data_IF_807815248745
#
_entry.id   IF_807815248745
#
_cell.length_a   1.000
_cell.length_b   1.000
_cell.length_c   1.000
_cell.angle_alpha   90.00
_cell.angle_beta   90.00
_cell.angle_gamma   90.00
#
_symmetry.space_group_name_H-M   'P 1'
#
loop_
_entity.id
_entity.type
_entity.pdbx_description
1 polymer ?
#
# COMPACT_ATOMS: atom_id res chain seq x y z
N UNK A 1 -48.32 -28.63 21.13
CA UNK A 1 -47.71 -27.72 21.32
C UNK A 1 -46.32 -28.47 21.94
N UNK A 2 -45.48 -27.57 21.29
CA UNK A 2 -45.04 -26.63 20.71
C UNK A 2 -43.55 -26.27 20.43
N UNK A 3 -43.10 -25.94 19.50
CA UNK A 3 -41.61 -25.69 19.09
C UNK A 3 -41.53 -25.73 17.75
N UNK A 4 -42.21 -24.91 16.50
CA UNK A 4 -41.27 -24.50 15.67
C UNK A 4 -41.21 -22.89 15.45
N UNK A 5 -40.67 -22.29 15.67
CA UNK A 5 -39.74 -20.91 15.34
C UNK A 5 -38.54 -20.51 16.12
N UNK A 6 -37.26 -20.32 15.62
CA UNK A 6 -36.29 -19.87 15.70
C UNK A 6 -34.98 -19.85 15.10
N UNK A 7 -35.22 -20.40 13.73
CA UNK A 7 -33.93 -20.63 12.98
C UNK A 7 -33.88 -19.25 11.58
N UNK A 8 -35.06 -18.88 11.34
CA UNK A 8 -35.55 -18.38 9.98
C UNK A 8 -34.94 -16.91 9.68
N UNK A 9 -34.86 -16.16 11.17
CA UNK A 9 -34.45 -14.90 11.27
C UNK A 9 -32.86 -14.33 11.01
N UNK A 10 -32.20 -15.28 11.59
CA UNK A 10 -30.37 -14.82 11.86
C UNK A 10 -30.10 -15.39 10.69
N UNK A 11 -30.30 -16.10 9.56
CA UNK A 11 -29.59 -16.24 8.33
C UNK A 11 -29.86 -15.41 7.34
N UNK A 12 -30.86 -14.35 7.45
CA UNK A 12 -30.83 -13.57 6.00
C UNK A 12 -30.44 -11.94 7.07
N UNK A 13 -30.13 -12.05 7.96
CA UNK A 13 -29.31 -10.61 8.72
C UNK A 13 -27.37 -10.62 8.34
N UNK A 14 -27.50 -12.39 8.35
CA UNK A 14 -25.70 -12.77 8.49
C UNK A 14 -25.78 -12.59 6.99
N UNK A 15 -26.30 -12.83 6.42
CA UNK A 15 -26.39 -13.38 4.67
C UNK A 15 -25.90 -11.98 3.98
N UNK A 16 -26.93 -10.90 4.26
CA UNK A 16 -27.12 -9.68 4.06
C UNK A 16 -25.50 -8.76 4.68
N UNK A 17 -24.98 -9.02 6.11
CA UNK A 17 -23.99 -8.50 6.31
C UNK A 17 -22.98 -8.72 5.75
N UNK A 18 -22.37 -10.52 5.13
CA UNK A 18 -21.64 -10.91 4.83
C UNK A 18 -21.57 -10.05 2.91
N UNK A 19 -22.32 -10.07 2.48
CA UNK A 19 -22.72 -9.40 0.93
C UNK A 19 -22.31 -8.07 1.45
N UNK A 20 -22.47 -7.33 2.16
CA UNK A 20 -22.30 -6.03 2.68
C UNK A 20 -20.94 -5.88 2.73
N UNK A 21 -20.46 -6.49 3.71
CA UNK A 21 -18.62 -6.77 4.11
C UNK A 21 -17.84 -7.20 2.78
N UNK A 22 -18.46 -8.16 2.17
CA UNK A 22 -17.96 -8.73 0.65
C UNK A 22 -17.71 -7.66 -0.16
N UNK A 23 -18.89 -6.49 -0.29
CA UNK A 23 -19.14 -5.65 -1.36
C UNK A 23 -18.20 -4.26 -1.15
N UNK A 24 -17.98 -3.90 0.35
CA UNK A 24 -17.11 -3.03 1.00
C UNK A 24 -16.00 -3.35 0.46
N UNK A 25 -15.35 -4.69 0.79
CA UNK A 25 -13.64 -5.35 0.53
C UNK A 25 -13.30 -5.48 -1.03
N UNK A 26 -15.06 -5.33 -2.09
CA UNK A 26 -14.77 -5.73 -3.60
C UNK A 26 -14.48 -4.35 -3.58
N UNK A 27 -14.87 -3.18 -3.24
CA UNK A 27 -14.68 -2.18 -3.44
C UNK A 27 -13.19 -1.43 -3.54
N UNK A 28 -13.14 -1.93 -2.03
CA UNK A 28 -11.54 -0.99 -1.32
C UNK A 28 -10.75 -2.08 -2.02
N UNK A 29 -10.62 -3.24 -2.70
CA UNK A 29 -9.51 -3.69 -3.17
C UNK A 29 -10.11 -3.86 -5.06
N UNK A 30 -11.04 -3.12 -5.40
CA UNK A 30 -10.95 -2.56 -7.10
C UNK A 30 -9.49 -2.18 -7.57
N UNK A 31 -9.05 -1.58 -6.65
CA UNK A 31 -7.38 -1.21 -7.24
C UNK A 31 -6.56 -1.93 -7.85
N UNK A 32 -6.43 -3.56 -6.84
CA UNK A 32 -5.95 -4.53 -7.23
C UNK A 32 -6.24 -5.63 -8.75
N UNK A 33 -7.48 -4.96 -9.11
CA UNK A 33 -7.86 -5.12 -10.69
C UNK A 33 -6.86 -4.73 -11.75
N UNK A 34 -6.20 -3.59 -11.63
CA UNK A 34 -5.40 -2.59 -12.42
C UNK A 34 -4.22 -3.27 -12.14
N UNK A 35 -3.72 -3.88 -10.91
CA UNK A 35 -2.21 -4.21 -10.79
C UNK A 35 -2.50 -5.37 -10.92
N UNK A 36 -3.43 -6.69 -11.41
CA UNK A 36 -3.57 -7.88 -12.47
C UNK A 36 -2.96 -7.48 -14.14
N UNK A 37 -3.67 -6.37 -14.05
CA UNK A 37 -3.56 -5.81 -15.38
C UNK A 37 -1.80 -5.74 -16.41
N UNK A 38 -1.18 -5.42 -14.76
CA UNK A 38 0.33 -5.19 -14.73
C UNK A 38 1.19 -6.51 -14.35
N UNK A 39 0.16 -6.97 -13.38
CA UNK A 39 0.99 -8.32 -13.39
C UNK A 39 0.83 -9.91 -13.94
N UNK A 40 -0.04 -9.95 -14.59
CA UNK A 40 -0.73 -10.83 -15.64
C UNK A 40 -0.21 -10.59 -17.31
N UNK A 41 0.71 -9.63 -17.42
CA UNK A 41 1.11 -9.46 -19.03
C UNK A 41 2.07 -10.47 -19.24
N UNK A 42 2.23 -11.42 -20.31
CA UNK A 42 3.25 -12.26 -21.14
C UNK A 42 4.29 -11.63 -21.13
N UNK A 43 4.63 -10.64 -21.87
CA UNK A 43 5.47 -9.91 -21.28
C UNK A 43 5.70 -8.36 -20.44
N UNK A 44 6.82 -8.65 -19.43
CA UNK A 44 7.13 -8.00 -18.36
C UNK A 44 6.94 -6.80 -18.72
N UNK A 45 6.55 -5.36 -18.43
CA UNK A 45 7.10 -4.12 -18.68
C UNK A 45 7.70 -3.79 -17.96
N UNK A 46 8.88 -2.96 -18.46
CA UNK A 46 10.77 -2.84 -17.94
C UNK A 46 10.11 -1.74 -16.91
N UNK A 47 11.17 -2.40 -15.23
CA UNK A 47 11.16 -1.71 -14.28
C UNK A 47 11.19 -0.09 -14.77
N UNK A 48 10.61 1.26 -14.17
CA UNK A 48 11.07 2.29 -14.39
C UNK A 48 11.77 2.57 -13.67
N UNK A 49 12.57 3.21 -14.35
CA UNK A 49 13.93 4.02 -13.18
C UNK A 49 13.40 5.37 -12.91
N UNK A 50 14.47 5.87 -12.00
CA UNK A 50 14.18 7.18 -11.46
C UNK A 50 14.05 8.66 -12.32
N UNK A 51 14.67 8.61 -13.23
CA UNK A 51 14.44 9.68 -14.59
C UNK A 51 12.92 8.95 -15.10
N UNK A 52 12.83 8.40 -15.30
CA UNK A 52 11.24 8.46 -15.66
C UNK A 52 10.09 8.81 -14.69
N UNK A 53 10.48 9.26 -13.80
CA UNK A 53 9.98 9.71 -12.40
C UNK A 53 9.60 11.13 -12.49
N UNK A 54 11.06 11.59 -12.78
CA UNK A 54 11.46 13.36 -12.49
C UNK A 54 10.74 13.70 -14.39
N UNK A 55 10.76 13.01 -14.82
CA UNK A 55 10.18 13.10 -16.52
C UNK A 55 8.68 13.18 -16.26
N UNK A 56 8.16 12.15 -15.64
CA UNK A 56 6.59 12.21 -15.48
C UNK A 56 6.30 13.84 -14.02
N UNK A 57 6.75 14.08 -12.96
CA UNK A 57 6.72 14.97 -12.29
C UNK A 57 6.82 16.75 -13.17
N UNK A 58 8.20 16.66 -14.33
CA UNK A 58 8.31 17.78 -14.94
C UNK A 58 6.77 17.21 -15.83
N UNK A 59 6.50 16.47 -16.26
CA UNK A 59 4.98 16.65 -17.83
C UNK A 59 4.12 16.97 -16.65
N UNK A 60 3.67 16.30 -15.85
CA UNK A 60 2.49 16.56 -14.90
C UNK A 60 2.40 17.61 -13.87
N UNK A 61 1.71 19.20 -14.11
CA UNK A 61 1.20 20.20 -13.20
C UNK A 61 0.44 19.51 -11.72
N UNK A 62 -0.65 18.85 -12.15
CA UNK A 62 -1.51 18.23 -11.13
C UNK A 62 -1.07 17.14 -10.11
N UNK A 63 -0.59 15.84 -10.79
CA UNK A 63 -0.30 14.84 -9.95
C UNK A 63 1.34 14.66 -10.18
N UNK A 64 1.94 15.51 -10.86
CA UNK A 64 3.55 15.49 -10.38
C UNK A 64 4.18 15.79 -9.02
N UNK A 65 3.86 17.13 -8.17
CA UNK A 65 4.25 17.34 -7.31
C UNK A 65 3.55 16.30 -5.98
N UNK A 66 2.52 16.09 -5.84
CA UNK A 66 1.67 14.74 -5.37
C UNK A 66 2.74 13.48 -5.38
N UNK A 67 3.45 13.32 -6.35
CA UNK A 67 3.91 11.87 -6.42
C UNK A 67 5.24 11.98 -6.72
N UNK A 68 5.76 13.65 -6.24
CA UNK A 68 7.00 13.55 -5.40
C UNK A 68 7.03 13.42 -3.70
N UNK A 69 6.21 14.09 -3.42
CA UNK A 69 5.49 14.51 -1.84
C UNK A 69 5.96 12.95 -1.36
N UNK A 70 4.99 11.70 -2.08
CA UNK A 70 4.70 10.52 -1.85
C UNK A 70 5.87 9.77 -1.73
N UNK A 71 7.29 10.01 -3.23
CA UNK A 71 7.76 9.33 -2.43
C UNK A 71 9.00 9.59 -1.69
N UNK A 72 8.57 11.57 -1.35
CA UNK A 72 9.79 11.84 -0.12
C UNK A 72 9.40 11.13 1.22
N UNK A 73 7.98 11.11 1.19
CA UNK A 73 7.06 10.69 2.08
C UNK A 73 7.22 9.19 2.79
N UNK A 74 7.65 8.13 1.50
CA UNK A 74 8.10 6.66 1.73
C UNK A 74 9.71 6.92 2.11
N UNK A 75 10.32 7.59 2.57
CA UNK A 75 11.73 7.86 2.88
C UNK A 75 11.62 7.64 4.26
N UNK A 76 11.02 8.33 4.85
CA UNK A 76 10.63 8.51 6.33
C UNK A 76 9.89 7.30 6.60
N UNK A 77 8.92 6.56 6.11
CA UNK A 77 8.27 5.30 6.42
C UNK A 77 9.78 4.46 6.24
N UNK A 78 10.76 4.11 5.49
CA UNK A 78 11.85 3.99 5.61
C UNK A 78 12.43 3.51 6.80
N UNK A 79 13.33 4.41 6.81
CA UNK A 79 13.78 5.16 8.43
C UNK A 79 13.18 4.96 9.29
N UNK A 80 11.40 5.25 9.54
CA UNK A 80 10.96 4.94 10.68
C UNK A 80 11.00 3.12 10.98
N UNK A 81 10.82 2.19 9.62
CA UNK A 81 11.46 1.18 9.89
C UNK A 81 12.38 0.33 10.45
N UNK A 82 13.68 1.11 9.88
CA UNK A 82 14.71 0.60 9.86
C UNK A 82 15.07 1.08 11.78
N UNK A 83 14.69 1.96 12.07
CA UNK A 83 14.43 2.19 13.67
C UNK A 83 14.06 1.87 14.28
N UNK A 84 12.95 1.19 14.14
CA UNK A 84 11.99 0.47 15.07
C UNK A 84 12.47 -0.74 14.90
N UNK A 85 13.13 -1.15 13.43
CA UNK A 85 13.50 -2.67 13.36
C UNK A 85 14.73 -3.00 14.33
N UNK A 86 15.57 -1.58 14.32
CA UNK A 86 17.05 -1.45 15.25
C UNK A 86 16.97 -1.89 16.60
N UNK A 87 15.42 -1.05 16.77
CA UNK A 87 15.24 -0.49 18.25
C UNK A 87 14.35 -2.31 19.41
N UNK A 88 13.68 -2.62 18.42
CA UNK A 88 12.76 -4.01 18.99
C UNK A 88 13.59 -5.12 18.54
N UNK A 89 14.69 -4.65 17.48
CA UNK A 89 15.68 -6.11 17.08
C UNK A 89 16.77 -6.23 18.42
N UNK A 90 16.86 -4.72 18.31
CA UNK A 90 18.40 -4.78 19.75
C UNK A 90 18.08 -4.89 20.86
N UNK A 91 16.76 -4.63 21.44
CA UNK A 91 16.48 -5.44 22.81
C UNK A 91 16.34 -6.49 22.94
N UNK A 92 15.22 -7.29 21.90
CA UNK A 92 14.82 -8.60 22.24
C UNK A 92 16.45 -9.63 21.69
N UNK A 93 17.39 -9.02 21.03
CA UNK A 93 18.58 -9.87 21.10
C UNK A 93 19.43 -9.56 22.19
N UNK A 94 19.43 -8.56 22.96
CA UNK A 94 19.90 -8.26 24.43
C UNK A 94 19.44 -9.38 25.35
N UNK A 95 17.92 -8.96 25.45
CA UNK A 95 17.45 -10.04 26.39
C UNK A 95 17.09 -11.66 26.30
N UNK A 96 16.38 -11.72 24.99
CA UNK A 96 15.79 -13.14 24.62
C UNK A 96 17.10 -13.54 24.11
N UNK A 97 18.29 -13.80 23.36
CA UNK A 97 18.95 -14.82 22.73
C UNK A 97 18.76 -15.30 22.08
N UNK A 98 17.44 -15.30 21.71
CA UNK A 98 16.51 -16.27 20.79
C UNK A 98 16.94 -16.00 19.18
N UNK A 99 16.92 -16.72 18.78
CA UNK A 99 16.95 -16.26 17.17
C UNK A 99 15.39 -15.84 16.46
N UNK A 100 14.72 -16.89 17.15
CA UNK A 100 13.30 -16.51 16.45
C UNK A 100 12.70 -15.66 17.04
N UNK A 101 12.57 -15.24 18.69
CA UNK A 101 12.73 -13.46 19.10
C UNK A 101 12.92 -12.57 18.61
N UNK A 102 14.23 -12.55 18.13
CA UNK A 102 14.83 -11.71 17.42
C UNK A 102 13.94 -11.33 15.91
N UNK A 103 13.64 -12.30 15.09
CA UNK A 103 13.09 -12.40 13.64
C UNK A 103 12.08 -11.74 13.95
N UNK A 104 11.28 -12.16 15.00
CA UNK A 104 9.74 -11.78 14.99
C UNK A 104 9.73 -9.98 15.53
N UNK A 105 10.21 -9.84 16.69
CA UNK A 105 10.51 -8.42 17.32
C UNK A 105 10.99 -7.24 16.05
N UNK A 106 12.19 -8.05 15.17
CA UNK A 106 13.06 -6.92 14.31
C UNK A 106 11.62 -6.98 13.49
N UNK A 107 11.08 -8.08 12.70
CA UNK A 107 9.46 -7.33 11.60
C UNK A 107 8.45 -6.88 12.48
N UNK A 108 8.58 -7.35 13.49
CA UNK A 108 7.40 -6.33 14.50
C UNK A 108 7.47 -5.08 15.08
N UNK A 109 8.92 -4.44 14.76
CA UNK A 109 9.77 -3.10 15.18
C UNK A 109 9.86 -2.56 13.80
N UNK A 110 9.95 -3.31 12.85
CA UNK A 110 10.07 -1.89 11.17
C UNK A 110 8.39 -2.30 10.84
N UNK A 111 7.36 -2.74 11.41
CA UNK A 111 6.22 -2.85 10.95
C UNK A 111 5.87 -1.49 12.01
N UNK A 112 6.23 -1.19 13.08
CA UNK A 112 5.43 -0.06 14.01
C UNK A 112 5.88 1.26 13.56
N UNK A 113 7.62 0.83 13.42
CA UNK A 113 8.52 2.15 13.08
C UNK A 113 7.81 2.38 11.88
N UNK A 114 7.71 1.76 10.67
CA UNK A 114 7.34 2.30 9.03
C UNK A 114 5.72 2.89 9.12
N UNK A 115 4.96 2.78 10.38
CA UNK A 115 3.54 3.20 10.38
C UNK A 115 3.79 4.28 10.64
N UNK A 116 4.28 4.77 12.20
CA UNK A 116 4.97 5.63 12.85
C UNK A 116 5.74 6.81 12.00
N UNK A 117 6.76 6.04 11.15
CA UNK A 117 7.62 7.29 10.02
C UNK A 117 6.20 7.74 9.04
N UNK A 118 5.10 6.97 8.35
CA UNK A 118 4.44 7.15 7.48
C UNK A 118 3.80 8.47 8.21
N UNK A 119 2.73 8.33 9.59
CA UNK A 119 2.14 9.29 9.80
C UNK A 119 2.73 10.82 10.05
N UNK A 120 4.31 10.25 10.69
CA UNK A 120 5.18 11.97 10.84
C UNK A 120 5.49 12.65 9.55
N UNK A 121 5.43 11.58 8.34
CA UNK A 121 5.47 12.22 7.00
C UNK A 121 3.91 12.82 6.36
N UNK A 122 3.11 12.02 6.54
CA UNK A 122 2.01 12.99 6.53
C UNK A 122 1.89 14.02 7.22
N UNK A 123 2.06 14.10 8.84
CA UNK A 123 1.57 15.97 9.40
C UNK A 123 2.60 16.73 8.45
N UNK A 124 3.83 16.36 8.18
CA UNK A 124 4.62 17.16 7.87
C UNK A 124 4.28 17.44 6.47
N UNK A 125 4.47 16.70 5.46
CA UNK A 125 3.87 16.92 3.98
C UNK A 125 2.74 17.27 3.79
N UNK A 126 1.70 17.11 4.63
CA UNK A 126 0.28 17.57 4.62
C UNK A 126 -0.39 16.61 3.38
N UNK A 127 -0.09 15.29 3.11
CA UNK A 127 -0.37 14.52 2.56
C UNK A 127 -1.79 13.72 2.74
N UNK A 128 -2.27 14.05 3.80
CA UNK A 128 -3.94 14.05 3.98
C UNK A 128 -4.82 14.59 2.72
N UNK A 129 -4.13 15.84 2.20
CA UNK A 129 -5.01 16.28 1.24
C UNK A 129 -4.74 16.33 -0.18
N UNK A 130 -4.22 14.92 -0.20
CA UNK A 130 -3.97 14.57 -0.94
C UNK A 130 -4.10 13.41 -1.80
N UNK A 131 -4.53 12.60 -3.19
CA UNK A 131 -4.74 11.03 -3.10
C UNK A 131 -3.92 10.60 -4.23
N UNK A 132 -2.96 9.76 -2.47
CA UNK A 132 -2.03 8.75 -3.16
C UNK A 132 -2.31 7.93 -3.98
N UNK A 133 -3.70 7.06 -4.15
CA UNK A 133 -4.19 6.44 -4.96
C UNK A 133 -3.64 6.51 -6.50
N UNK A 134 -4.72 7.74 -6.54
CA UNK A 134 -5.11 8.60 -8.12
C UNK A 134 -3.29 9.16 -8.49
N UNK A 135 -2.87 9.49 -7.92
CA UNK A 135 -1.00 10.26 -8.47
C UNK A 135 -0.20 8.94 -8.86
N UNK A 136 -0.55 7.83 -8.02
CA UNK A 136 0.23 6.45 -8.30
C UNK A 136 -0.29 6.16 -9.42
N UNK A 137 -1.58 5.49 -9.74
CA UNK A 137 -2.29 5.22 -10.55
C UNK A 137 -2.33 6.01 -12.09
N UNK A 138 -2.29 7.37 -11.79
CA UNK A 138 -1.75 8.47 -13.07
C UNK A 138 -0.74 8.16 -13.30
N UNK A 139 0.79 8.15 -12.76
CA UNK A 139 1.97 7.73 -13.22
C UNK A 139 2.04 6.30 -14.02
N UNK A 140 1.06 5.40 -13.21
CA UNK A 140 1.05 4.13 -13.57
C UNK A 140 0.64 4.07 -15.51
N UNK A 141 -0.36 5.05 -15.48
CA UNK A 141 -0.78 5.00 -17.19
C UNK A 141 0.18 5.63 -17.65
N UNK A 142 0.28 6.59 -17.70
CA UNK A 142 1.70 7.48 -18.42
C UNK A 142 3.07 6.87 -18.39
N UNK A 143 3.62 6.02 -17.49
CA UNK A 143 4.25 4.92 -17.88
C UNK A 143 4.15 4.24 -19.46
N UNK A 144 2.82 3.17 -18.81
CA UNK A 144 2.47 2.60 -19.84
C UNK A 144 2.23 2.88 -20.80
N UNK A 145 1.92 4.18 -21.29
CA UNK A 145 1.80 4.98 -22.84
C UNK A 145 2.91 5.18 -23.39
N UNK A 146 4.25 5.69 -22.41
CA UNK A 146 5.43 5.66 -22.76
C UNK A 146 6.30 4.90 -23.32
N UNK A 147 6.15 3.75 -22.72
CA UNK A 147 6.76 2.78 -22.96
C UNK A 147 6.08 1.70 -24.24
N UNK A 148 4.55 1.42 -24.08
CA UNK A 148 3.84 1.05 -25.44
C UNK A 148 4.55 2.15 -26.74
N UNK A 149 4.46 3.50 -26.21
CA UNK A 149 4.52 4.30 -27.59
C UNK A 149 6.03 4.26 -27.83
N UNK A 150 7.26 3.91 -27.13
CA UNK A 150 8.71 3.90 -27.39
C UNK A 150 8.95 2.16 -27.77
N UNK A 151 7.66 1.43 -27.33
CA UNK A 151 7.98 0.09 -28.77
C UNK A 151 7.59 0.07 -30.02
N UNK A 152 6.66 1.13 -30.73
CA UNK A 152 6.17 1.14 -31.62
C UNK A 152 6.35 2.21 -32.87
N UNK A 153 7.44 2.94 -32.10
CA UNK A 153 8.20 3.34 -32.78
C UNK A 153 9.64 2.91 -33.17
#
# INVERSE_FOLDING_TARGET
MAEESSDSSQGGFLGKHYEEVKGHWRRNLAFLDYYKKTLGRAEPLPKWTDADVEEFIASDLVYGPQLKALRESRKYAIVGALLGAAHLGGVSWKYSKSPHGFVLATGFGALCGGVLGSEVAEHWKQLYKIDKQGANLRFLYWWEDKTVGNRRN
#
